data_IF_715335924637
#
_entry.id   IF_715335924637
#
_cell.length_a   1.000
_cell.length_b   1.000
_cell.length_c   1.000
_cell.angle_alpha   90.00
_cell.angle_beta   90.00
_cell.angle_gamma   90.00
#
_symmetry.space_group_name_H-M   'P 1'
#
loop_
_entity.id
_entity.type
_entity.pdbx_description
1 polymer ?
#
# COMPACT_ATOMS: atom_id res chain seq x y z
N UNK A 1 11.12 -12.37 -6.88
CA UNK A 1 11.58 -11.62 -7.92
C UNK A 1 12.12 -10.65 -7.17
N UNK A 2 12.73 -9.74 -7.86
CA UNK A 2 12.92 -8.55 -7.75
C UNK A 2 11.90 -7.54 -7.78
N UNK A 3 11.09 -7.24 -8.99
CA UNK A 3 10.50 -6.67 -9.05
C UNK A 3 9.41 -6.60 -7.65
N UNK A 4 8.51 -7.59 -7.41
CA UNK A 4 7.84 -7.75 -6.01
C UNK A 4 8.43 -6.76 -5.06
N UNK A 5 9.62 -6.89 -4.89
CA UNK A 5 10.50 -6.43 -3.27
C UNK A 5 9.97 -4.66 -3.93
N UNK A 6 10.81 -4.32 -5.47
CA UNK A 6 10.95 -3.35 -5.61
C UNK A 6 9.37 -2.54 -5.55
N UNK A 7 8.10 -3.56 -5.85
CA UNK A 7 7.10 -2.53 -5.53
C UNK A 7 6.60 -2.72 -3.59
N UNK A 8 6.97 -3.78 -3.36
CA UNK A 8 6.49 -3.50 -1.13
C UNK A 8 7.54 -1.83 -1.14
N UNK A 9 8.61 -1.83 -1.85
CA UNK A 9 9.37 -1.11 -1.19
C UNK A 9 8.45 0.59 -1.37
N UNK A 10 7.87 0.50 -2.50
CA UNK A 10 7.30 1.56 -3.11
C UNK A 10 6.01 2.45 -2.39
N UNK A 11 5.57 0.83 -1.75
CA UNK A 11 4.32 0.96 -1.07
C UNK A 11 4.49 1.28 0.24
N UNK A 12 5.61 1.03 0.73
CA UNK A 12 6.09 1.14 2.01
C UNK A 12 6.35 2.60 2.40
N UNK A 13 7.13 3.45 1.32
CA UNK A 13 7.45 4.37 1.28
C UNK A 13 6.33 5.49 1.11
N UNK A 14 5.47 5.20 0.04
CA UNK A 14 3.84 6.02 0.06
C UNK A 14 3.58 5.85 1.56
N UNK A 15 3.28 4.52 1.77
CA UNK A 15 2.63 4.02 3.33
C UNK A 15 2.88 5.17 4.52
N UNK A 16 4.52 5.35 4.76
CA UNK A 16 5.21 6.13 5.62
C UNK A 16 4.78 7.76 5.13
N UNK A 17 4.74 7.97 3.83
CA UNK A 17 4.27 9.61 3.52
C UNK A 17 3.12 9.85 3.94
N UNK A 18 1.98 8.81 3.73
CA UNK A 18 0.34 9.05 3.96
C UNK A 18 0.46 9.21 6.05
N UNK A 19 1.26 8.77 6.12
CA UNK A 19 1.88 8.96 7.91
C UNK A 19 1.95 9.59 8.46
N UNK A 20 3.28 10.39 7.67
CA UNK A 20 3.54 11.78 8.01
C UNK A 20 3.57 12.85 7.61
N UNK A 21 2.28 12.93 7.06
CA UNK A 21 1.36 13.80 6.33
C UNK A 21 0.29 13.86 7.52
N UNK A 22 -0.15 13.12 8.53
CA UNK A 22 -1.50 12.52 9.09
C UNK A 22 -2.64 12.49 8.12
N UNK A 23 -2.24 11.48 7.04
CA UNK A 23 -3.42 11.12 5.91
C UNK A 23 -3.73 9.67 6.65
N UNK A 24 -2.98 9.07 7.18
CA UNK A 24 -3.01 7.89 7.90
C UNK A 24 -2.50 7.86 9.45
N UNK A 25 -3.48 6.52 10.33
CA UNK A 25 -2.80 6.60 11.50
C UNK A 25 -1.53 5.76 11.42
N UNK A 26 -0.53 5.21 12.75
CA UNK A 26 0.60 4.06 12.78
C UNK A 26 0.46 3.09 11.85
N UNK A 27 0.49 2.58 11.18
CA UNK A 27 0.58 0.88 10.50
C UNK A 27 1.14 -0.01 11.69
N UNK A 28 2.00 0.46 12.61
CA UNK A 28 2.98 -0.76 13.64
C UNK A 28 3.59 -1.54 12.17
N UNK A 29 4.22 -2.38 12.75
CA UNK A 29 4.81 -3.28 11.95
C UNK A 29 3.61 -4.31 11.20
N UNK A 30 3.90 -4.17 10.09
CA UNK A 30 3.01 -5.16 8.93
C UNK A 30 4.02 -5.33 7.70
N UNK A 31 3.68 -6.69 7.32
CA UNK A 31 4.36 -6.95 6.18
C UNK A 31 3.33 -7.01 4.54
N UNK A 32 4.30 -6.37 3.60
CA UNK A 32 3.55 -5.76 2.81
C UNK A 32 4.04 -6.63 1.32
N UNK A 33 2.82 -7.25 1.29
CA UNK A 33 2.94 -8.87 0.50
C UNK A 33 2.85 -8.15 -0.73
N UNK A 34 3.59 -8.10 -2.36
CA UNK A 34 2.55 -7.94 -3.01
C UNK A 34 2.35 -9.86 -4.21
N UNK A 35 1.51 -9.45 -4.85
CA UNK A 35 0.88 -11.16 -5.43
C UNK A 35 0.32 -10.45 -6.51
N UNK A 36 0.10 -11.76 -7.67
CA UNK A 36 -0.23 -11.85 -8.56
C UNK A 36 -1.77 -12.04 -8.43
N UNK A 37 -2.67 -10.85 -8.60
CA UNK A 37 -4.26 -11.11 -8.51
C UNK A 37 -5.00 -12.21 -9.14
N UNK A 38 -5.99 -12.72 -8.90
CA UNK A 38 -6.83 -13.80 -9.05
C UNK A 38 -6.92 -13.36 -10.96
N UNK A 39 -7.75 -12.18 -10.72
CA UNK A 39 -8.23 -12.11 -12.24
C UNK A 39 -6.99 -10.80 -12.85
N UNK A 40 -6.78 -11.05 -13.72
CA UNK A 40 -6.15 -10.13 -14.68
C UNK A 40 -6.36 -9.05 -14.84
N UNK A 41 -7.96 -8.48 -15.04
CA UNK A 41 -8.33 -7.60 -15.15
C UNK A 41 -8.25 -6.33 -13.77
N UNK A 42 -7.29 -6.92 -12.77
CA UNK A 42 -6.93 -6.20 -11.69
C UNK A 42 -5.33 -5.67 -11.78
N UNK A 43 -4.96 -6.03 -13.09
CA UNK A 43 -3.33 -5.55 -13.38
C UNK A 43 -2.73 -6.92 -13.09
N UNK A 44 -1.17 -6.47 -12.96
CA UNK A 44 0.07 -7.65 -12.85
C UNK A 44 0.04 -7.77 -11.37
N UNK A 45 0.09 -7.27 -10.83
CA UNK A 45 0.47 -7.13 -9.13
C UNK A 45 -0.55 -6.34 -8.55
N UNK A 46 -0.84 -6.96 -6.73
CA UNK A 46 -1.75 -6.47 -6.33
C UNK A 46 -1.65 -6.47 -4.71
N UNK A 47 -1.60 -5.87 -3.68
CA UNK A 47 -1.41 -6.18 -2.65
C UNK A 47 -2.54 -6.06 -1.62
N UNK A 48 -3.51 -7.04 -0.79
CA UNK A 48 -4.21 -7.02 0.54
C UNK A 48 -3.76 -6.10 1.74
N UNK A 49 -2.63 -5.53 1.46
CA UNK A 49 -2.14 -4.11 2.59
C UNK A 49 -3.56 -3.53 3.58
N UNK A 50 -4.26 -3.09 2.43
CA UNK A 50 -5.51 -2.11 2.95
C UNK A 50 -6.65 -2.55 3.99
N UNK A 51 -6.51 -3.70 3.77
CA UNK A 51 -7.08 -4.85 4.41
C UNK A 51 -6.58 -5.43 5.67
N UNK A 52 -5.30 -5.85 6.23
CA UNK A 52 -4.68 -6.13 7.22
C UNK A 52 -4.79 -4.65 8.07
N UNK A 53 -4.72 -3.10 7.53
CA UNK A 53 -4.23 -2.32 8.18
C UNK A 53 -5.89 -1.90 9.26
N UNK A 54 -6.43 -2.53 8.46
CA UNK A 54 -7.93 -1.59 9.35
C UNK A 54 -7.96 -1.87 10.69
N UNK A 55 -7.54 -2.89 10.93
CA UNK A 55 -7.21 -3.15 12.79
C UNK A 55 -6.90 -2.42 13.59
N UNK A 56 -5.66 -2.43 12.76
CA UNK A 56 -4.86 -1.23 13.52
C UNK A 56 -5.17 0.13 13.31
N UNK A 57 -5.00 0.32 12.16
CA UNK A 57 -5.97 1.94 11.80
C UNK A 57 -7.17 2.75 12.53
N UNK A 58 -7.81 1.34 12.20
CA UNK A 58 -9.94 1.85 12.36
C UNK A 58 -10.17 2.26 11.53
N UNK A 59 -9.35 2.48 10.33
CA UNK A 59 -9.90 2.77 8.74
C UNK A 59 -10.12 2.50 8.06
N UNK A 60 -11.73 2.97 7.17
CA UNK A 60 -12.16 1.93 6.27
C UNK A 60 -11.06 1.28 4.85
N UNK A 61 -10.84 0.30 4.58
CA UNK A 61 -9.62 0.05 4.07
C UNK A 61 -9.70 0.72 2.29
N UNK A 62 -10.75 1.20 1.43
CA UNK A 62 -10.98 1.65 0.22
C UNK A 62 -10.39 3.33 1.18
N UNK A 63 -10.10 3.32 1.97
CA UNK A 63 -9.42 5.22 2.17
C UNK A 63 -8.09 4.56 2.56
N UNK A 64 -8.03 4.02 3.21
CA UNK A 64 -6.40 3.36 3.64
C UNK A 64 -5.53 3.37 2.53
N UNK A 65 -6.64 2.32 1.04
CA UNK A 65 -6.11 2.42 -0.43
C UNK A 65 -5.84 3.33 -0.95
N UNK A 66 -6.68 4.49 -1.15
CA UNK A 66 -6.70 5.95 -1.71
C UNK A 66 -5.52 6.82 -0.83
N UNK A 67 -5.80 6.70 0.00
CA UNK A 67 -4.45 7.36 0.73
C UNK A 67 -2.93 6.86 0.70
N UNK A 68 -2.71 5.53 0.29
CA UNK A 68 -1.65 5.21 -0.11
C UNK A 68 -1.30 5.19 -1.89
N UNK A 69 -2.50 5.20 -2.68
CA UNK A 69 -2.14 5.47 -3.81
C UNK A 69 -1.79 7.22 -4.15
N UNK A 70 -2.55 7.83 -2.86
CA UNK A 70 -2.29 9.39 -3.25
C UNK A 70 -1.02 9.66 -2.71
N UNK A 71 -0.47 9.04 -1.45
CA UNK A 71 1.03 9.03 -1.62
C UNK A 71 2.28 8.53 -2.10
N UNK A 72 1.87 7.90 -3.57
CA UNK A 72 2.94 7.06 -3.97
C UNK A 72 3.89 8.12 -4.69
N UNK A 73 5.21 7.65 -4.15
CA UNK A 73 6.15 8.53 -5.07
C UNK A 73 5.82 8.75 -6.92
N UNK A 74 5.71 9.80 -7.05
CA UNK A 74 6.12 10.40 -8.77
C UNK A 74 7.01 10.06 -9.06
N UNK A 75 7.38 8.48 -9.57
CA UNK A 75 8.28 8.50 -10.79
C UNK A 75 7.96 9.05 -12.19
N UNK A 76 8.40 10.32 -13.31
CA UNK A 76 7.92 10.40 -13.87
C UNK A 76 9.04 9.42 -14.33
N UNK A 77 8.34 8.71 -16.05
CA UNK A 77 9.04 8.13 -16.80
C UNK A 77 10.00 8.57 -17.64
#
# INVERSE_FOLDING_TARGET
MQITQILANLVAEALESAQATGSLPAAGEVEIKIERPKLAEHGDFSTSLPLTLVRTMRVPPIQIATAIVDAMPQHEM
#
